data_IF_583881548252
#
_entry.id   IF_583881548252
#
_cell.length_a   1.000
_cell.length_b   1.000
_cell.length_c   1.000
_cell.angle_alpha   90.00
_cell.angle_beta   90.00
_cell.angle_gamma   90.00
#
_symmetry.space_group_name_H-M   'P 1'
#
loop_
_entity.id
_entity.type
_entity.pdbx_description
1 polymer ?
#
# COMPACT_ATOMS: atom_id res chain seq x y z
N UNK A 1 10.95 -8.27 25.18
CA UNK A 1 11.44 -6.90 25.41
C UNK A 1 10.88 -6.09 25.95
N UNK A 2 11.65 -5.52 27.09
CA UNK A 2 11.42 -4.83 28.52
C UNK A 2 12.39 -2.95 28.52
N UNK A 3 11.31 -2.37 28.32
CA UNK A 3 11.77 -1.14 27.79
C UNK A 3 10.36 -0.11 26.94
N UNK A 4 10.89 0.98 26.89
CA UNK A 4 10.25 2.53 26.29
C UNK A 4 10.50 2.34 24.91
N UNK A 5 8.72 2.32 24.20
CA UNK A 5 9.10 2.56 22.83
C UNK A 5 9.45 3.79 22.85
N UNK A 6 10.27 4.20 21.73
CA UNK A 6 10.14 5.70 21.07
C UNK A 6 9.88 5.79 19.70
N UNK A 7 9.32 6.54 18.88
CA UNK A 7 8.82 6.89 16.97
C UNK A 7 9.99 8.08 16.98
N UNK A 8 10.65 7.94 15.94
CA UNK A 8 11.12 8.87 14.87
C UNK A 8 10.35 9.18 14.22
N UNK A 9 9.96 10.71 13.56
CA UNK A 9 8.80 11.19 12.65
C UNK A 9 10.01 12.24 11.92
N UNK A 10 10.06 11.84 10.66
CA UNK A 10 10.96 12.50 9.49
C UNK A 10 9.97 13.05 8.43
N UNK A 11 9.10 14.36 8.38
CA UNK A 11 8.56 14.34 7.29
C UNK A 11 9.18 14.71 5.72
N UNK A 12 8.96 14.00 5.17
CA UNK A 12 9.51 13.87 3.38
C UNK A 12 9.12 14.88 2.60
N UNK A 13 7.67 14.68 2.60
CA UNK A 13 7.05 15.29 0.88
C UNK A 13 6.25 16.98 1.83
N UNK A 14 5.84 16.55 2.96
CA UNK A 14 4.84 17.81 3.40
C UNK A 14 5.32 17.52 5.13
N UNK A 15 4.91 19.17 5.05
CA UNK A 15 5.56 19.52 6.50
C UNK A 15 4.23 18.97 7.13
N UNK A 16 4.32 18.81 8.58
CA UNK A 16 3.10 18.24 9.19
C UNK A 16 3.09 18.73 10.41
N UNK A 17 1.80 19.10 10.90
CA UNK A 17 1.88 19.38 12.24
C UNK A 17 1.15 18.31 12.82
N UNK A 18 1.72 17.72 14.17
CA UNK A 18 1.29 16.65 15.13
C UNK A 18 1.58 17.05 16.55
N UNK A 19 0.15 16.43 17.37
CA UNK A 19 -0.03 16.37 18.48
C UNK A 19 -0.32 15.17 19.00
N UNK A 20 0.24 15.15 20.74
CA UNK A 20 0.41 14.14 21.34
C UNK A 20 -0.86 13.52 21.16
N UNK A 21 -1.04 12.28 21.41
CA UNK A 21 -2.07 10.99 21.17
C UNK A 21 -2.64 10.51 19.36
N UNK A 22 -1.83 11.19 19.08
CA UNK A 22 -1.70 10.95 17.54
C UNK A 22 -1.01 9.73 17.40
N UNK A 23 -1.64 8.47 16.25
CA UNK A 23 -1.71 7.57 15.89
C UNK A 23 -0.42 7.39 14.55
N UNK A 24 0.76 7.48 14.72
CA UNK A 24 1.53 7.70 13.53
C UNK A 24 1.85 6.31 13.16
N UNK A 25 2.29 5.10 14.00
CA UNK A 25 2.76 3.91 13.71
C UNK A 25 2.39 2.54 14.29
N UNK A 26 2.56 1.52 13.88
CA UNK A 26 1.97 0.57 14.19
C UNK A 26 3.18 -0.60 14.44
N UNK A 27 2.76 -1.70 15.49
CA UNK A 27 3.39 -2.78 16.06
C UNK A 27 2.58 -4.24 15.70
N UNK A 28 3.72 -4.79 15.11
CA UNK A 28 2.69 -6.12 15.33
C UNK A 28 3.71 -7.37 16.20
N UNK A 29 2.47 -7.89 17.35
CA UNK A 29 3.72 -8.80 17.39
C UNK A 29 3.72 -10.28 17.31
N UNK A 30 4.53 -10.86 17.32
CA UNK A 30 4.82 -12.13 16.80
C UNK A 30 5.97 -13.19 17.56
N UNK A 31 5.62 -14.67 17.34
CA UNK A 31 6.11 -15.81 18.17
C UNK A 31 6.72 -16.58 17.05
N UNK A 32 8.14 -16.79 17.32
CA UNK A 32 8.48 -17.47 16.12
C UNK A 32 8.46 -17.15 14.88
N UNK A 33 9.27 -17.75 13.45
CA UNK A 33 8.96 -17.74 12.25
C UNK A 33 7.38 -18.26 12.11
N UNK A 34 6.15 -17.06 11.20
CA UNK A 34 5.23 -17.84 10.80
C UNK A 34 4.91 -17.08 9.73
N UNK A 35 5.90 -16.70 8.91
CA UNK A 35 5.99 -16.94 7.10
C UNK A 35 5.44 -17.98 6.58
N UNK A 36 4.81 -17.59 5.70
CA UNK A 36 4.53 -18.65 4.55
C UNK A 36 5.74 -18.79 3.69
N UNK A 37 6.30 -20.06 3.32
CA UNK A 37 6.95 -20.04 2.44
C UNK A 37 6.48 -20.17 0.96
N UNK A 38 7.10 -20.39 -0.16
CA UNK A 38 6.39 -20.24 -1.39
C UNK A 38 5.41 -21.74 -1.87
N UNK A 39 5.73 -22.63 -1.33
CA UNK A 39 4.92 -23.83 -1.60
C UNK A 39 3.67 -23.73 -0.57
N UNK A 40 3.83 -23.14 0.34
CA UNK A 40 2.40 -23.31 1.47
C UNK A 40 1.58 -22.14 0.67
N UNK A 41 2.53 -20.96 0.29
CA UNK A 41 1.77 -19.56 -0.43
C UNK A 41 0.85 -20.04 -1.68
N UNK A 42 1.56 -21.26 -2.48
CA UNK A 42 0.80 -21.64 -3.50
C UNK A 42 -0.55 -22.03 -3.23
N UNK A 43 -0.03 -23.30 -2.27
CA UNK A 43 -1.54 -24.05 -1.64
C UNK A 43 -2.42 -23.13 -1.15
N UNK A 44 -2.25 -22.62 -0.82
CA UNK A 44 -3.14 -21.20 0.04
C UNK A 44 -3.72 -20.08 -1.57
N UNK A 45 -2.97 -19.65 -1.91
CA UNK A 45 -3.50 -19.44 -3.25
C UNK A 45 -4.55 -20.20 -4.10
N UNK A 46 -4.20 -21.80 -4.37
CA UNK A 46 -5.26 -22.56 -5.03
C UNK A 46 -6.55 -22.52 -4.03
N UNK A 47 -6.53 -22.46 -2.80
CA UNK A 47 -7.84 -22.90 -2.20
C UNK A 47 -8.44 -21.33 -1.89
N UNK A 48 -7.90 -20.08 -1.46
CA UNK A 48 -8.68 -18.80 -0.95
C UNK A 48 -8.52 -18.21 -2.38
N UNK A 49 -8.16 -18.17 -3.47
CA UNK A 49 -7.60 -17.02 -4.53
C UNK A 49 -7.17 -15.90 -4.04
N UNK A 50 -5.96 -15.69 -3.42
CA UNK A 50 -5.58 -14.50 -2.92
C UNK A 50 -5.22 -13.30 -4.32
N UNK A 51 -5.17 -13.63 -5.17
CA UNK A 51 -5.23 -12.65 -6.65
C UNK A 51 -5.90 -13.16 -7.59
N UNK A 52 -6.68 -12.02 -8.52
CA UNK A 52 -7.22 -13.02 -10.00
C UNK A 52 -6.07 -13.53 -10.39
N UNK A 53 -6.50 -14.52 -11.30
CA UNK A 53 -6.15 -15.22 -12.27
C UNK A 53 -4.56 -16.17 -11.59
N UNK A 54 -3.03 -16.05 -12.58
CA UNK A 54 -2.07 -16.80 -12.13
C UNK A 54 -1.18 -15.71 -10.77
N UNK A 55 -1.02 -16.16 -9.98
CA UNK A 55 -0.05 -15.78 -8.87
C UNK A 55 1.28 -15.51 -8.98
N UNK A 56 2.23 -14.37 -9.39
CA UNK A 56 3.77 -14.61 -9.51
C UNK A 56 3.97 -15.13 -7.93
N UNK A 57 4.37 -16.31 -7.77
CA UNK A 57 5.41 -16.49 -6.57
C UNK A 57 6.78 -16.99 -6.52
N UNK A 58 7.46 -15.93 -5.48
CA UNK A 58 8.73 -15.85 -5.19
C UNK A 58 9.36 -14.99 -4.41
N UNK A 59 9.63 -15.79 -3.55
CA UNK A 59 9.74 -15.63 -2.03
C UNK A 59 8.76 -14.70 -1.56
N UNK A 60 7.70 -14.90 -1.36
CA UNK A 60 6.59 -14.20 -1.49
C UNK A 60 5.40 -14.09 -2.57
N UNK A 61 4.18 -13.13 -2.43
CA UNK A 61 3.37 -12.77 -3.70
C UNK A 61 3.50 -11.74 -4.62
N UNK A 62 4.05 -11.89 -5.51
CA UNK A 62 4.22 -10.50 -6.27
C UNK A 62 3.30 -9.95 -6.59
N UNK A 63 3.64 -8.85 -6.61
CA UNK A 63 2.81 -7.33 -7.01
C UNK A 63 3.20 -6.30 -7.65
N UNK A 64 2.20 -5.97 -8.67
CA UNK A 64 2.57 -4.92 -10.18
C UNK A 64 1.86 -3.80 -9.66
N UNK A 65 2.50 -3.10 -10.94
CA UNK A 65 2.02 -1.43 -10.67
C UNK A 65 1.08 -1.58 -12.03
N UNK A 66 -0.41 -0.68 -11.85
CA UNK A 66 -1.46 -0.37 -12.72
C UNK A 66 -1.41 0.97 -14.08
N UNK A 67 -0.60 0.97 -14.62
CA UNK A 67 -0.69 2.51 -15.30
C UNK A 67 -1.48 2.21 -16.47
N UNK A 68 -2.57 1.53 -16.66
CA UNK A 68 -3.67 1.41 -17.60
C UNK A 68 -5.23 1.01 -16.85
N UNK A 69 -5.10 2.17 -16.31
CA UNK A 69 -6.61 2.16 -15.50
C UNK A 69 -7.76 1.89 -16.38
N UNK A 70 -8.90 1.00 -16.53
CA UNK A 70 -9.94 0.41 -16.97
C UNK A 70 -11.13 1.72 -17.59
N UNK A 71 -10.44 3.03 -16.73
CA UNK A 71 -11.63 4.37 -16.82
C UNK A 71 -10.49 5.14 -16.85
N UNK A 72 -10.51 6.28 -17.76
CA UNK A 72 -10.02 7.74 -18.17
C UNK A 72 -8.34 7.45 -18.38
N UNK A 73 -7.32 8.14 -18.07
CA UNK A 73 -5.99 8.04 -17.76
C UNK A 73 -5.27 8.19 -16.53
N UNK A 74 -6.10 8.64 -15.79
CA UNK A 74 -5.50 9.14 -14.09
C UNK A 74 -4.93 7.64 -14.26
N UNK A 75 -3.59 8.03 -13.24
CA UNK A 75 -2.25 6.32 -13.07
C UNK A 75 -1.96 6.36 -11.44
N UNK A 76 -2.37 8.47 -10.95
CA UNK A 76 -1.40 8.40 -9.74
C UNK A 76 -1.52 9.43 -9.31
N UNK A 77 -0.95 9.97 -8.24
CA UNK A 77 -0.39 11.25 -8.04
C UNK A 77 0.58 11.35 -7.75
N UNK A 78 1.75 12.68 -8.18
CA UNK A 78 2.84 13.12 -7.33
C UNK A 78 3.07 14.21 -6.38
N UNK A 79 3.60 14.02 -5.43
CA UNK A 79 3.40 15.46 -4.19
C UNK A 79 4.30 16.23 -5.08
N UNK A 80 3.17 17.69 -4.96
CA UNK A 80 3.97 18.97 -5.06
C UNK A 80 4.87 19.23 -4.63
N UNK A 81 6.39 19.80 -4.75
CA UNK A 81 7.20 20.31 -3.91
C UNK A 81 6.43 21.77 -2.99
N UNK A 82 7.54 21.90 -1.82
CA UNK A 82 6.53 23.57 -1.29
C UNK A 82 5.67 23.86 -1.52
N UNK A 83 4.65 22.70 -0.38
CA UNK A 83 3.55 23.09 -0.53
C UNK A 83 3.36 23.88 1.19
N UNK A 84 1.73 23.88 1.69
CA UNK A 84 1.50 24.55 2.86
C UNK A 84 1.34 23.02 4.18
N UNK A 85 1.30 23.59 4.97
CA UNK A 85 1.64 22.82 6.35
C UNK A 85 0.24 21.79 6.41
N UNK A 86 0.56 20.68 6.59
CA UNK A 86 -0.97 19.83 6.66
C UNK A 86 -1.00 19.60 8.06
N UNK A 87 -1.92 19.36 9.36
CA UNK A 87 -2.52 19.51 9.67
C UNK A 87 -3.01 17.92 10.20
N UNK A 88 -2.38 16.82 10.88
CA UNK A 88 -2.89 15.85 10.64
C UNK A 88 -4.23 15.27 11.68
N UNK A 89 -5.16 16.28 12.51
CA UNK A 89 -6.32 17.00 13.19
C UNK A 89 -7.47 16.84 12.08
N UNK A 90 -7.08 17.50 10.88
CA UNK A 90 -7.86 18.07 9.74
C UNK A 90 -8.32 16.93 9.22
N UNK A 91 -9.11 16.53 8.89
CA UNK A 91 -9.79 15.05 7.99
C UNK A 91 -10.94 15.71 6.61
N UNK A 92 -10.71 15.58 5.69
CA UNK A 92 -11.11 15.73 4.26
C UNK A 92 -11.38 17.74 4.09
N UNK A 93 -10.25 17.96 4.53
CA UNK A 93 -10.13 19.83 4.61
C UNK A 93 -9.08 20.12 3.79
N UNK A 94 -8.11 19.22 3.41
CA UNK A 94 -7.20 20.04 2.08
C UNK A 94 -7.71 19.29 0.99
N UNK A 95 -7.33 20.65 -0.36
CA UNK A 95 -8.14 20.50 -1.81
C UNK A 95 -6.63 19.11 -1.82
N UNK A 96 -6.77 18.50 -3.09
CA UNK A 96 -5.68 17.98 -3.52
C UNK A 96 -4.98 18.44 -4.18
N UNK A 97 -5.45 19.47 -5.06
CA UNK A 97 -5.42 20.23 -6.17
C UNK A 97 -3.55 21.27 -5.30
N UNK A 98 -3.68 21.69 -4.61
CA UNK A 98 -2.53 21.94 -3.83
C UNK A 98 -1.76 21.51 -3.09
N UNK A 99 -1.47 19.98 -3.42
CA UNK A 99 -0.60 19.10 -2.38
C UNK A 99 -0.31 17.90 -3.91
N UNK A 100 -0.77 18.09 -4.99
CA UNK A 100 -0.93 16.69 -5.50
C UNK A 100 -0.88 17.04 -7.03
N UNK A 101 0.07 16.85 -7.92
CA UNK A 101 0.12 16.82 -9.86
C UNK A 101 -0.50 15.18 -9.76
N UNK A 102 -1.58 15.24 -10.20
CA UNK A 102 -2.83 13.79 -11.26
C UNK A 102 -1.23 13.54 -12.27
N UNK A 103 -1.34 12.26 -12.12
CA UNK A 103 -0.10 11.50 -13.22
C UNK A 103 -1.28 10.62 -14.05
N UNK A 104 -1.09 11.30 -15.44
CA UNK A 104 -2.28 9.98 -16.25
C UNK A 104 -1.54 10.06 -17.70
N UNK A 105 -1.17 9.11 -18.19
CA UNK A 105 -0.62 7.93 -19.45
C UNK A 105 -1.61 7.53 -19.99
N UNK A 106 -1.29 7.09 -21.34
CA UNK A 106 -2.00 6.42 -22.46
C UNK A 106 -0.63 5.26 -22.82
N UNK A 107 0.43 5.35 -22.33
CA UNK A 107 1.16 4.77 -23.25
C UNK A 107 1.49 2.96 -22.35
N UNK A 108 0.99 3.33 -20.86
CA UNK A 108 1.18 2.61 -19.80
C UNK A 108 2.63 2.39 -19.30
N UNK A 109 3.13 3.77 -19.50
CA UNK A 109 4.58 3.88 -18.86
C UNK A 109 4.34 5.34 -18.02
N UNK A 110 5.35 5.68 -16.89
CA UNK A 110 5.40 6.94 -16.37
C UNK A 110 6.94 7.21 -15.93
N UNK A 111 7.82 8.47 -16.32
CA UNK A 111 9.21 8.08 -15.09
C UNK A 111 8.85 8.96 -14.03
N UNK A 112 9.58 7.94 -13.18
CA UNK A 112 9.75 8.67 -11.72
C UNK A 112 10.80 9.67 -11.24
N UNK A 113 10.42 10.66 -11.03
CA UNK A 113 11.82 11.77 -10.69
C UNK A 113 12.60 11.15 -9.36
N UNK A 114 14.00 11.57 -9.64
CA UNK A 114 14.47 11.22 -8.19
C UNK A 114 14.09 12.08 -6.84
N UNK A 115 13.74 11.43 -5.66
CA UNK A 115 13.53 12.45 -4.67
C UNK A 115 11.87 12.76 -4.53
N UNK A 116 11.11 12.51 -5.89
CA UNK A 116 9.72 12.89 -6.09
C UNK A 116 9.19 11.68 -5.35
N UNK A 117 7.75 11.74 -4.72
CA UNK A 117 6.69 11.10 -3.82
C UNK A 117 5.40 10.95 -4.65
N UNK A 118 5.86 9.51 -5.08
CA UNK A 118 4.51 8.97 -6.01
C UNK A 118 2.94 8.16 -5.09
N UNK A 119 2.03 8.09 -5.24
CA UNK A 119 0.88 7.58 -4.95
C UNK A 119 0.49 6.74 -5.94
N UNK A 120 0.20 5.32 -6.18
CA UNK A 120 -0.03 4.86 -7.41
C UNK A 120 -0.91 3.84 -6.95
N UNK A 121 -1.09 2.51 -7.70
CA UNK A 121 -2.01 1.46 -7.26
C UNK A 121 -1.89 0.50 -7.99
N UNK A 122 -2.34 -0.87 -7.66
CA UNK A 122 -1.09 -2.04 -7.71
C UNK A 122 -2.38 -2.63 -8.98
N UNK A 123 -1.68 -3.65 -9.65
CA UNK A 123 -3.11 -3.91 -10.48
C UNK A 123 -3.59 -5.22 -10.19
N UNK A 124 -2.80 -6.17 -8.93
CA UNK A 124 -3.34 -7.55 -8.43
C UNK A 124 -4.77 -6.40 -7.79
N UNK A 125 -5.52 -7.30 -7.50
CA UNK A 125 -6.86 -7.29 -6.38
C UNK A 125 -6.17 -7.79 -5.14
N UNK A 126 -5.99 -7.74 -4.52
CA UNK A 126 -5.00 -8.78 -2.94
C UNK A 126 -6.49 -9.11 -1.83
N UNK A 127 -6.17 -10.36 -1.58
CA UNK A 127 -6.91 -10.78 -0.54
C UNK A 127 -5.94 -11.12 -0.12
N UNK A 128 -6.38 -10.94 1.03
CA UNK A 128 -6.01 -11.68 3.08
C UNK A 128 -6.70 -12.14 3.88
N UNK A 129 -7.11 -13.53 3.64
CA UNK A 129 -8.04 -14.52 4.31
C UNK A 129 -7.83 -14.33 5.71
N UNK A 130 -8.94 -14.73 6.30
CA UNK A 130 -9.04 -14.09 8.22
C UNK A 130 -7.47 -14.89 9.00
N UNK A 131 -7.43 -15.65 8.67
CA UNK A 131 -6.12 -16.37 9.16
C UNK A 131 -4.84 -16.21 8.95
N UNK A 132 -4.76 -15.39 8.13
CA UNK A 132 -3.32 -14.77 7.71
C UNK A 132 -2.90 -12.78 7.66
N UNK A 133 -2.46 -12.77 8.04
CA UNK A 133 -1.68 -11.20 7.81
C UNK A 133 -0.71 -11.44 6.61
N UNK A 134 -1.08 -9.91 5.99
CA UNK A 134 0.70 -9.86 5.21
C UNK A 134 1.30 -8.62 5.55
N UNK A 135 2.73 -8.17 5.26
CA UNK A 135 3.47 -7.64 4.88
C UNK A 135 4.26 -6.88 3.84
N UNK A 136 4.31 -5.81 3.62
CA UNK A 136 4.81 -5.63 2.13
C UNK A 136 5.90 -5.47 1.98
N UNK A 137 6.69 -6.43 1.45
CA UNK A 137 8.47 -6.20 1.31
C UNK A 137 8.90 -5.78 -0.37
N UNK A 138 9.84 -5.01 0.04
CA UNK A 138 10.32 -4.36 -1.68
C UNK A 138 11.12 -5.62 -2.49
N UNK A 139 10.63 -5.46 -3.60
CA UNK A 139 11.86 -6.38 -4.38
C UNK A 139 13.27 -6.61 -4.46
N UNK A 140 13.38 -7.30 -4.56
CA UNK A 140 15.42 -7.32 -4.17
C UNK A 140 15.95 -6.51 -5.46
N UNK A 141 14.98 -7.29 -6.99
CA UNK A 141 15.82 -6.48 -8.18
C UNK A 141 16.17 -5.04 -8.17
N UNK A 142 15.24 -4.04 -7.34
CA UNK A 142 14.82 -2.63 -7.50
C UNK A 142 15.68 -1.76 -6.83
N UNK A 143 16.47 -2.72 -5.64
CA UNK A 143 17.50 -2.00 -4.12
C UNK A 143 17.98 -0.98 -5.00
N UNK A 144 17.93 0.28 -4.80
CA UNK A 144 19.10 1.35 -5.78
C UNK A 144 18.18 2.44 -6.54
N UNK A 145 16.99 1.52 -7.20
CA UNK A 145 16.47 2.96 -8.31
C UNK A 145 15.43 3.18 -7.73
N UNK A 146 14.65 2.42 -6.59
CA UNK A 146 13.22 2.99 -6.62
C UNK A 146 12.93 2.22 -5.39
N UNK A 147 12.06 2.62 -4.45
CA UNK A 147 11.30 1.52 -2.75
C UNK A 147 10.06 2.05 -3.66
N UNK A 148 9.08 0.92 -3.18
CA UNK A 148 7.36 0.88 -2.24
C UNK A 148 8.26 1.46 -0.71
N UNK A 149 8.21 2.79 -0.61
CA UNK A 149 9.02 3.31 0.71
C UNK A 149 7.77 3.02 1.91
N UNK A 150 7.24 2.67 1.96
CA UNK A 150 5.62 2.76 3.18
C UNK A 150 5.37 1.15 3.20
N UNK A 151 6.19 0.43 3.28
CA UNK A 151 5.85 -0.93 3.40
C UNK A 151 5.06 -1.37 4.83
N UNK A 152 4.13 -1.59 4.39
CA UNK A 152 2.95 -1.99 5.83
C UNK A 152 2.24 -3.19 5.94
N UNK A 153 1.50 -3.24 6.84
CA UNK A 153 0.63 -4.22 7.38
C UNK A 153 -0.39 -4.18 6.52
N UNK A 154 -0.78 -5.67 6.03
CA UNK A 154 -2.41 -6.01 5.67
C UNK A 154 -3.20 -6.53 6.47
N UNK A 155 -4.27 -6.44 7.26
CA UNK A 155 -5.16 -6.92 7.98
C UNK A 155 -5.55 -8.12 7.62
N UNK A 156 -5.82 -9.01 8.73
CA UNK A 156 -6.99 -9.74 8.11
C UNK A 156 -8.25 -10.11 8.04
N UNK A 157 -8.82 -9.87 6.26
CA UNK A 157 -9.93 -9.50 5.54
C UNK A 157 -9.65 -8.84 4.89
N UNK A 158 -8.77 -8.15 4.66
CA UNK A 158 -8.40 -7.04 3.14
C UNK A 158 -9.16 -7.85 1.91
N UNK A 159 -9.81 -6.86 1.39
CA UNK A 159 -10.24 -7.81 0.05
C UNK A 159 -11.38 -9.01 0.42
N UNK A 160 -11.42 -9.39 1.63
CA UNK A 160 -12.26 -10.29 1.66
C UNK A 160 -13.80 -10.30 1.59
N UNK A 161 -14.66 -11.33 1.07
CA UNK A 161 -15.81 -11.58 0.16
C UNK A 161 -16.59 -11.18 1.64
N UNK A 162 -16.75 -11.82 2.58
CA UNK A 162 -17.37 -11.98 3.48
C UNK A 162 -17.16 -11.08 4.67
N UNK A 163 -15.94 -9.97 4.29
CA UNK A 163 -15.98 -8.60 4.97
C UNK A 163 -16.24 -7.58 3.94
N UNK A 164 -17.14 -7.94 3.06
CA UNK A 164 -17.82 -6.75 1.94
C UNK A 164 -16.78 -6.64 0.71
N UNK A 165 -15.79 -7.20 0.77
CA UNK A 165 -14.18 -6.92 -0.60
C UNK A 165 -14.91 -8.08 -1.86
N UNK A 166 -14.32 -7.68 -2.85
CA UNK A 166 -13.87 -8.39 -4.22
C UNK A 166 -12.81 -8.63 -4.22
N UNK A 167 -11.71 -8.91 -3.17
CA UNK A 167 -10.27 -8.23 -3.73
C UNK A 167 -10.72 -6.88 -3.33
N UNK A 168 -9.08 -6.17 -3.13
CA UNK A 168 -8.47 -4.92 -3.03
C UNK A 168 -7.49 -4.47 -3.40
N UNK A 169 -7.30 -3.27 -4.28
CA UNK A 169 -6.16 -3.30 -4.75
C UNK A 169 -5.53 -2.24 -3.56
N UNK A 170 -4.20 -2.73 -3.67
CA UNK A 170 -2.95 -1.92 -2.69
C UNK A 170 -2.36 -0.57 -3.37
N UNK A 171 -2.48 0.20 -2.53
CA UNK A 171 -2.12 1.71 -2.76
C UNK A 171 -0.92 1.60 -2.30
N UNK A 172 -0.09 2.04 -3.79
CA UNK A 172 1.61 1.98 -3.60
C UNK A 172 2.32 3.34 -3.02
N UNK A 173 3.02 3.52 -2.48
CA UNK A 173 3.64 4.54 -1.88
C UNK A 173 5.12 4.71 -2.50
N UNK A 174 5.41 5.55 -3.78
CA UNK A 174 6.75 5.05 -4.65
C UNK A 174 7.61 6.08 -4.53
N UNK A 175 8.94 5.99 -4.29
CA UNK A 175 10.34 7.10 -4.58
C UNK A 175 11.26 6.47 -5.22
N UNK A 176 11.55 6.90 -5.78
CA UNK A 176 13.14 7.17 -6.85
C UNK A 176 13.79 7.62 -6.08
N UNK A 177 15.33 6.79 -6.20
CA UNK A 177 16.50 7.32 -5.19
C UNK A 177 17.54 8.51 -5.87
N UNK A 178 18.08 8.01 -7.11
CA UNK A 178 19.08 8.20 -7.88
C UNK A 178 18.79 8.41 -9.00
N UNK A 179 18.68 7.93 -10.03
CA UNK A 179 18.36 8.18 -11.46
C UNK A 179 16.83 8.15 -11.97
N UNK A 180 16.24 9.34 -12.81
CA UNK A 180 14.55 8.87 -13.45
C UNK A 180 14.99 7.54 -13.98
N UNK A 181 13.69 6.70 -13.47
CA UNK A 181 13.55 5.73 -13.97
C UNK A 181 11.76 5.35 -14.51
N UNK A 182 12.03 4.89 -15.63
CA UNK A 182 10.73 4.38 -16.12
C UNK A 182 10.21 3.04 -15.97
N UNK A 183 9.09 3.34 -15.27
CA UNK A 183 7.91 2.78 -14.68
C UNK A 183 6.74 2.01 -15.43
N UNK A 184 6.85 0.76 -15.96
CA UNK A 184 5.87 -0.15 -17.11
C UNK A 184 4.78 -0.41 -16.23
N UNK A 185 3.36 -0.59 -17.04
CA UNK A 185 2.54 -1.14 -16.78
C UNK A 185 2.71 -2.94 -16.37
N UNK A 186 2.38 -3.03 -15.31
CA UNK A 186 2.29 -4.92 -15.02
C UNK A 186 4.31 -5.02 -14.55
N UNK A 187 4.94 -4.51 -14.15
CA UNK A 187 6.29 -4.03 -13.84
C UNK A 187 5.80 -4.81 -12.11
N UNK A 188 6.51 -5.53 -11.49
CA UNK A 188 6.43 -6.49 -9.82
C UNK A 188 7.29 -5.09 -9.75
N UNK A 189 6.51 -4.36 -8.23
CA UNK A 189 7.10 -3.26 -7.34
C UNK A 189 7.48 -3.79 -6.01
N UNK A 190 6.91 -5.02 -5.90
CA UNK A 190 7.14 -5.38 -4.30
C UNK A 190 6.49 -6.83 -4.17
N UNK A 191 6.76 -7.01 -3.21
CA UNK A 191 6.01 -8.70 -2.54
C UNK A 191 5.86 -8.66 -1.54
N UNK A 192 4.67 -9.35 -1.22
CA UNK A 192 3.44 -9.23 -0.09
C UNK A 192 3.93 -10.88 0.56
N UNK A 193 4.57 -10.78 1.97
CA UNK A 193 4.61 -11.54 2.69
C UNK A 193 3.63 -12.35 3.77
N UNK A 194 3.41 -13.21 3.37
CA UNK A 194 2.00 -13.96 4.14
C UNK A 194 2.60 -14.68 5.42
N UNK A 195 1.90 -14.26 6.66
CA UNK A 195 1.92 -14.33 7.80
C UNK A 195 0.85 -15.39 8.34
N UNK A 196 0.52 -16.69 9.11
CA UNK A 196 -0.16 -17.28 10.10
C UNK A 196 -0.31 -16.50 11.12
N UNK A 197 -1.94 -16.04 11.50
CA UNK A 197 -2.16 -15.79 13.00
C UNK A 197 -2.50 -16.60 13.32
N UNK A 198 -2.17 -16.16 15.02
CA UNK A 198 -1.51 -17.12 15.78
C UNK A 198 -3.37 -18.17 16.25
N UNK A 199 -4.18 -17.11 16.30
CA UNK A 199 -5.44 -17.15 16.23
C UNK A 199 -6.60 -16.24 15.53
N UNK A 200 -7.76 -16.72 14.56
CA UNK A 200 -8.32 -15.80 14.04
C UNK A 200 -9.05 -14.81 14.98
N UNK A 201 -8.94 -13.18 14.22
CA UNK A 201 -9.15 -12.14 15.28
C UNK A 201 -10.83 -12.12 14.97
N UNK A 202 -11.49 -11.60 16.41
CA UNK A 202 -12.68 -11.26 16.79
C UNK A 202 -13.03 -9.98 15.43
N UNK A 203 -12.44 -9.35 14.77
CA UNK A 203 -12.55 -8.44 13.88
C UNK A 203 -11.84 -8.17 12.76
N UNK A 204 -12.33 -9.36 11.54
CA UNK A 204 -11.99 -8.60 10.57
C UNK A 204 -11.61 -6.85 10.17
N UNK A 205 -10.84 -6.79 8.94
CA UNK A 205 -10.80 -5.70 8.28
C UNK A 205 -11.74 -5.50 7.44
N UNK A 206 -12.31 -4.00 7.71
CA UNK A 206 -13.54 -4.18 6.51
C UNK A 206 -14.80 -4.03 7.16
N UNK A 207 -14.96 -5.02 8.16
CA UNK A 207 -16.59 -5.10 9.43
C UNK A 207 -16.73 -4.51 10.41
N UNK A 208 -17.40 -3.50 10.49
CA UNK A 208 -18.51 -3.50 11.59
C UNK A 208 -17.14 -1.10 11.96
N UNK A 209 -16.53 -0.92 11.17
CA UNK A 209 -15.58 0.30 10.99
C UNK A 209 -15.79 0.96 9.45
N UNK A 210 -15.59 1.80 9.43
CA UNK A 210 -15.09 2.55 8.25
C UNK A 210 -13.91 2.76 7.88
N UNK A 211 -13.47 1.44 7.39
CA UNK A 211 -12.37 0.86 7.05
C UNK A 211 -11.81 1.72 5.84
N UNK A 212 -10.58 2.24 5.19
CA UNK A 212 -10.28 3.54 4.52
C UNK A 212 -9.77 3.10 3.61
N UNK A 213 -9.21 1.60 3.20
CA UNK A 213 -9.10 1.43 1.94
C UNK A 213 -10.13 -0.14 1.77
N UNK A 214 -11.05 -0.73 2.26
CA UNK A 214 -12.04 -1.80 2.12
C UNK A 214 -12.34 -1.20 0.66
N UNK A 215 -12.18 -1.93 -0.58
CA UNK A 215 -13.00 -1.92 -1.89
C UNK A 215 -12.49 -1.40 -2.80
N UNK A 216 -11.42 -0.55 -2.59
CA UNK A 216 -11.17 0.63 -3.14
C UNK A 216 -9.68 0.78 -4.11
N UNK A 217 -9.89 1.61 -5.47
CA UNK A 217 -9.20 1.96 -6.21
C UNK A 217 -8.16 3.33 -5.37
N UNK A 218 -7.49 4.02 -6.64
CA UNK A 218 -6.30 5.20 -6.14
C UNK A 218 -6.74 5.76 -4.87
N UNK A 219 -6.50 6.14 -3.83
CA UNK A 219 -6.85 7.35 -3.35
C UNK A 219 -5.82 7.42 -2.37
N UNK A 220 -5.86 9.18 -2.39
CA UNK A 220 -5.19 10.08 -1.09
C UNK A 220 -5.49 9.63 0.10
N UNK A 221 -5.01 10.29 1.40
CA UNK A 221 -5.20 10.16 2.41
C UNK A 221 -6.22 10.45 3.12
N UNK A 222 -6.96 10.46 4.33
CA UNK A 222 -8.33 10.77 4.45
C UNK A 222 -8.17 12.32 5.14
N UNK A 223 -7.26 13.05 4.71
CA UNK A 223 -7.04 14.29 4.76
C UNK A 223 -7.58 15.11 4.10
N UNK A 224 -7.31 14.60 2.66
CA UNK A 224 -7.66 15.39 1.66
C UNK A 224 -9.34 15.11 1.46
N UNK A 225 -9.54 16.09 0.60
CA UNK A 225 -11.20 16.11 -0.07
C UNK A 225 -11.65 15.27 -0.85
N UNK A 226 -12.51 14.24 -0.34
CA UNK A 226 -12.81 13.33 -1.59
C UNK A 226 -13.81 13.47 -2.95
N UNK A 227 -13.68 15.17 -3.32
CA UNK A 227 -14.15 15.35 -4.16
C UNK A 227 -12.93 16.01 -4.94
N UNK A 228 -12.34 15.43 -6.27
CA UNK A 228 -11.44 15.60 -6.59
C UNK A 228 -11.97 14.99 -8.28
#
# INVERSE_FOLDING_TARGET
>A
YCGKLYAEICPRSFSVLVRQGMKLNQIRFRNKNTTLNDEDLTALHAQEKLVPGNAIIDDGLGFSVDLRPSQGGLVGYRAKPHTGIIDLDLIDYYDPAEFWDEIKTSQGEIILDPGAFYILVSRESVHIPPEYAAEMAPYVAMVGEFRVHYAGFFDPGFGHNAAGGSGARGVLEVRCHEAPFVLEHGQVVGRLIYEKMSKRPTKLYGQGVKSNYQGQGLKLSKHFKKSF
#
